data_IF_188265932507
#
_entry.id   IF_188265932507
#
_cell.length_a   1.000
_cell.length_b   1.000
_cell.length_c   1.000
_cell.angle_alpha   90.00
_cell.angle_beta   90.00
_cell.angle_gamma   90.00
#
_symmetry.space_group_name_H-M   'P 1'
#
loop_
_entity.id
_entity.type
_entity.pdbx_description
1 polymer ?
#
# COMPACT_ATOMS: atom_id res chain seq x y z
N UNK A 1 -5.44 -16.00 -26.26
CA UNK A 1 -5.06 -14.71 -26.18
C UNK A 1 -3.79 -14.08 -25.26
N UNK A 2 -2.91 -13.55 -25.70
CA UNK A 2 -1.57 -13.77 -24.77
C UNK A 2 -1.59 -12.89 -23.69
N UNK A 3 -1.26 -13.09 -22.57
CA UNK A 3 -1.91 -12.81 -21.60
C UNK A 3 -0.52 -11.61 -20.95
N UNK A 4 -0.15 -10.67 -21.81
CA UNK A 4 0.46 -9.87 -22.19
C UNK A 4 0.48 -8.63 -20.64
N UNK A 5 1.18 -8.46 -19.66
CA UNK A 5 1.14 -7.50 -18.96
C UNK A 5 0.77 -6.31 -19.44
N UNK A 6 -0.64 -5.27 -19.22
CA UNK A 6 -0.43 -4.01 -20.06
C UNK A 6 0.52 -3.16 -19.98
N UNK A 7 0.91 -2.17 -20.67
CA UNK A 7 2.34 -1.23 -20.65
C UNK A 7 1.97 -0.82 -19.42
N UNK A 8 1.19 -0.07 -18.63
CA UNK A 8 0.92 0.51 -17.34
C UNK A 8 0.12 0.10 -16.51
N UNK A 9 0.45 0.16 -15.22
CA UNK A 9 -0.72 -0.29 -14.36
C UNK A 9 -2.18 0.79 -14.46
N UNK A 10 -2.33 1.92 -15.13
CA UNK A 10 -3.44 2.91 -15.03
C UNK A 10 -4.54 2.41 -15.24
N UNK A 11 -6.01 2.61 -14.36
CA UNK A 11 -7.12 2.70 -14.65
C UNK A 11 -7.88 3.61 -15.18
N UNK A 12 -7.21 4.62 -15.24
CA UNK A 12 -7.89 5.88 -16.07
C UNK A 12 -8.65 6.52 -14.71
N UNK A 13 -8.68 6.33 -13.56
CA UNK A 13 -8.99 7.09 -12.26
C UNK A 13 -7.81 7.28 -11.69
N UNK A 14 -7.64 8.81 -11.38
CA UNK A 14 -6.26 9.24 -10.62
C UNK A 14 -7.13 10.29 -9.57
N UNK A 15 -6.48 9.58 -8.59
CA UNK A 15 -6.74 10.14 -6.81
C UNK A 15 -5.98 11.37 -6.77
N UNK A 16 -4.26 10.99 -7.29
CA UNK A 16 -3.67 11.83 -6.76
C UNK A 16 -3.59 13.34 -7.06
N UNK A 17 -3.83 13.90 -8.26
CA UNK A 17 -4.95 14.83 -8.52
C UNK A 17 -5.60 15.44 -7.69
N UNK A 18 -6.48 14.60 -6.96
CA UNK A 18 -7.30 15.57 -5.54
C UNK A 18 -6.54 15.23 -4.38
N UNK A 19 -4.85 15.15 -4.35
CA UNK A 19 -4.29 15.47 -2.93
C UNK A 19 -3.77 13.78 -2.60
N UNK A 20 -4.28 13.05 -2.86
CA UNK A 20 -4.00 11.72 -2.70
C UNK A 20 -2.04 11.22 -2.62
N UNK A 21 -1.27 11.29 -1.84
CA UNK A 21 0.36 10.73 -1.80
C UNK A 21 0.25 9.38 -2.76
N UNK A 22 -0.57 8.41 -2.37
CA UNK A 22 -0.99 7.22 -3.28
C UNK A 22 -2.28 7.22 -4.00
N UNK A 23 -2.28 6.91 -5.46
CA UNK A 23 -3.52 6.57 -6.15
C UNK A 23 -4.26 5.78 -5.76
N UNK A 24 -5.79 5.83 -5.56
CA UNK A 24 -6.67 4.92 -5.33
C UNK A 24 -7.22 3.38 -6.20
N UNK A 25 -6.24 4.66 -7.57
CA UNK A 25 -7.10 3.28 -8.79
C UNK A 25 -6.10 2.49 -8.86
N UNK A 26 -4.60 2.69 -8.97
CA UNK A 26 -3.32 2.04 -9.28
C UNK A 26 -2.45 1.70 -8.68
N UNK A 27 -2.63 1.93 -6.94
CA UNK A 27 -1.75 2.18 -6.34
C UNK A 27 -0.47 2.33 -6.56
N UNK A 28 -0.13 3.47 -7.29
CA UNK A 28 1.31 4.33 -7.74
C UNK A 28 1.10 5.17 -7.18
N UNK A 29 2.63 6.01 -5.93
CA UNK A 29 2.85 6.93 -6.11
C UNK A 29 2.54 8.64 -7.14
N UNK A 30 2.69 9.15 -6.36
CA UNK A 30 2.20 10.71 -7.61
C UNK A 30 3.70 10.83 -8.19
N UNK A 31 5.07 10.58 -7.84
CA UNK A 31 6.28 10.15 -8.37
C UNK A 31 6.30 9.37 -9.15
N UNK A 32 5.82 7.68 -8.81
CA UNK A 32 5.88 6.71 -10.11
C UNK A 32 5.26 7.34 -11.33
N UNK A 33 3.96 8.05 -10.96
CA UNK A 33 3.00 7.99 -12.02
C UNK A 33 3.69 9.36 -12.88
N UNK A 34 4.03 10.16 -12.41
CA UNK A 34 4.74 11.34 -13.12
C UNK A 34 5.96 11.01 -13.67
N UNK A 35 6.92 9.88 -13.34
CA UNK A 35 7.88 9.57 -14.06
C UNK A 35 7.51 8.50 -14.79
N UNK A 36 6.42 7.88 -15.09
CA UNK A 36 6.44 6.86 -15.53
C UNK A 36 6.65 6.52 -17.08
N UNK A 37 6.99 7.40 -18.30
CA UNK A 37 7.20 7.18 -19.48
C UNK A 37 8.98 7.17 -19.22
N UNK A 38 9.37 7.81 -18.60
CA UNK A 38 10.87 8.00 -18.23
C UNK A 38 11.92 7.23 -17.09
N UNK A 39 11.17 6.26 -16.57
CA UNK A 39 11.24 4.73 -15.87
C UNK A 39 12.23 3.90 -17.00
N UNK A 40 13.31 3.35 -16.75
CA UNK A 40 13.83 2.09 -17.44
C UNK A 40 12.75 0.79 -17.26
N UNK A 41 12.99 -0.22 -17.58
CA UNK A 41 12.39 -1.20 -17.46
C UNK A 41 12.57 -2.07 -15.82
N UNK A 42 13.36 -2.23 -15.71
CA UNK A 42 13.40 -2.28 -14.23
C UNK A 42 13.12 -1.73 -12.92
N UNK A 43 13.24 -0.23 -13.17
CA UNK A 43 12.01 0.50 -12.41
C UNK A 43 10.87 0.05 -12.69
N UNK A 44 10.00 0.12 -13.67
CA UNK A 44 9.07 -0.50 -13.96
C UNK A 44 8.73 -1.61 -13.47
N UNK A 45 9.71 -2.56 -13.28
CA UNK A 45 9.32 -4.03 -13.27
C UNK A 45 9.15 -3.97 -11.45
N UNK A 46 10.30 -2.83 -10.61
CA UNK A 46 9.99 -2.97 -9.55
C UNK A 46 8.94 -2.26 -8.55
N UNK A 47 8.41 -1.28 -9.43
CA UNK A 47 6.75 0.12 -9.19
C UNK A 47 5.74 -1.96 -9.62
N UNK A 48 5.50 -2.61 -10.62
CA UNK A 48 4.82 -3.58 -10.77
C UNK A 48 4.69 -4.55 -9.92
N UNK A 49 6.14 -4.77 -8.74
CA UNK A 49 6.14 -5.84 -8.03
C UNK A 49 5.68 -5.27 -6.59
N UNK A 50 5.28 -4.20 -6.25
CA UNK A 50 4.73 -3.40 -5.33
C UNK A 50 3.60 -3.34 -5.05
N UNK A 51 2.84 -2.94 -6.27
CA UNK A 51 1.42 -2.76 -6.43
C UNK A 51 0.16 -3.78 -5.95
N UNK A 52 1.00 -5.23 -5.93
CA UNK A 52 0.00 -5.90 -4.98
C UNK A 52 -0.42 -5.43 -3.58
N UNK A 53 0.82 -5.25 -3.38
CA UNK A 53 1.01 -4.83 -1.68
C UNK A 53 0.24 -3.66 -1.22
N UNK A 54 0.80 -2.60 -2.03
CA UNK A 54 0.26 -1.42 -1.79
C UNK A 54 -1.21 -1.58 -2.06
N UNK A 55 -1.87 -2.29 -3.08
CA UNK A 55 -3.10 -2.21 -3.09
C UNK A 55 -4.06 -3.01 -2.33
N UNK A 56 -3.25 -3.79 -1.55
CA UNK A 56 -4.26 -4.07 -0.10
C UNK A 56 -3.79 -3.09 1.44
N UNK A 57 -2.70 -2.45 0.93
CA UNK A 57 -2.51 -1.59 2.30
C UNK A 57 -3.46 0.10 1.64
N UNK A 58 -3.86 -0.05 0.35
CA UNK A 58 -5.08 1.01 0.33
C UNK A 58 -6.18 0.78 1.23
N UNK A 59 -6.84 -0.66 0.15
CA UNK A 59 -8.23 -1.18 1.52
C UNK A 59 -8.15 -0.90 2.75
N UNK A 60 -6.62 -1.23 3.09
CA UNK A 60 -6.65 -1.18 5.00
C UNK A 60 -6.52 0.23 5.82
N UNK A 61 -5.96 1.16 4.68
CA UNK A 61 -5.92 2.78 4.70
C UNK A 61 -7.20 3.11 4.74
N UNK A 62 -8.58 2.67 3.97
CA UNK A 62 -9.53 2.86 3.55
C UNK A 62 -10.94 2.53 4.86
N UNK A 63 -10.44 1.29 5.16
CA UNK A 63 -10.64 0.65 6.27
C UNK A 63 -10.66 1.67 7.75
N UNK A 64 -9.72 2.07 7.48
CA UNK A 64 -9.46 2.95 9.02
C UNK A 64 -9.71 4.50 8.62
N UNK A 65 -10.54 4.43 7.55
CA UNK A 65 -11.07 5.96 7.58
C UNK A 65 -9.37 6.95 7.35
N UNK A 66 -8.79 6.48 6.37
CA UNK A 66 -7.48 7.54 6.28
C UNK A 66 -7.05 7.04 5.08
N UNK A 67 -6.32 8.30 4.44
CA UNK A 67 -4.90 7.87 3.55
C UNK A 67 -4.31 7.41 3.65
N UNK A 68 -3.71 6.37 2.32
CA UNK A 68 -2.34 5.66 2.36
C UNK A 68 -1.40 6.35 2.65
N UNK A 69 -0.52 6.87 3.23
CA UNK A 69 0.97 6.79 3.76
C UNK A 69 2.15 5.80 3.00
N UNK A 70 2.93 6.00 2.85
CA UNK A 70 4.23 5.05 2.71
C UNK A 70 5.11 5.29 3.19
N UNK A 71 5.92 4.89 4.40
CA UNK A 71 6.92 4.65 4.43
C UNK A 71 7.79 3.48 4.68
N UNK A 72 9.19 3.82 4.61
CA UNK A 72 10.11 2.85 4.68
C UNK A 72 10.76 2.65 5.48
N UNK A 73 11.01 1.66 5.81
CA UNK A 73 12.07 1.20 7.38
C UNK A 73 12.58 -0.52 7.12
N UNK A 74 13.91 -0.22 7.37
CA UNK A 74 14.59 -1.62 7.01
C UNK A 74 14.81 -1.83 5.97
N UNK A 75 14.55 -0.71 4.59
CA UNK A 75 14.75 -1.82 3.23
C UNK A 75 13.10 -1.95 3.13
N UNK A 76 12.53 -2.07 4.22
CA UNK A 76 10.57 -2.58 3.61
C UNK A 76 9.83 -1.22 3.86
N UNK A 77 8.62 -1.61 2.88
CA UNK A 77 7.85 -0.67 2.36
C UNK A 77 6.31 -0.61 3.74
N UNK A 78 5.91 0.16 4.67
CA UNK A 78 5.04 0.35 5.02
C UNK A 78 3.94 0.89 5.00
N UNK A 79 2.56 0.97 5.20
CA UNK A 79 1.50 1.70 5.50
C UNK A 79 1.90 2.37 6.29
N UNK A 80 1.19 3.38 6.50
CA UNK A 80 1.47 4.44 7.58
C UNK A 80 -0.17 5.19 7.84
N UNK A 81 -0.63 5.21 9.23
CA UNK A 81 -2.04 5.84 9.90
C UNK A 81 -1.75 7.07 10.19
N UNK A 82 -2.69 8.10 10.63
CA UNK A 82 -2.70 9.22 10.85
C UNK A 82 -1.72 8.71 12.23
N UNK A 83 -2.17 8.16 13.19
CA UNK A 83 -1.55 7.89 14.79
C UNK A 83 -0.27 7.51 14.72
N UNK A 84 0.61 7.15 13.44
CA UNK A 84 1.76 7.06 13.41
C UNK A 84 2.05 5.55 13.42
N UNK A 85 0.97 4.82 13.67
CA UNK A 85 1.28 3.58 13.25
C UNK A 85 1.22 2.76 11.79
N UNK A 86 2.69 2.15 11.90
CA UNK A 86 2.84 1.46 10.42
C UNK A 86 2.11 -0.20 10.49
N UNK A 87 2.04 -0.17 9.06
CA UNK A 87 1.17 -1.81 8.79
C UNK A 87 1.67 -2.25 7.34
N UNK A 88 1.72 -3.83 7.76
CA UNK A 88 1.88 -4.17 6.36
C UNK A 88 1.24 -5.55 6.41
N UNK A 89 0.85 -6.54 5.25
CA UNK A 89 0.77 -8.01 5.02
C UNK A 89 2.03 -8.65 4.87
N UNK A 90 2.63 -9.77 5.39
CA UNK A 90 3.47 -10.76 5.54
C UNK A 90 2.59 -11.57 4.13
N UNK A 91 3.81 -12.42 3.61
CA UNK A 91 3.37 -13.11 2.82
C UNK A 91 2.86 -14.37 2.92
N UNK A 92 2.30 -14.23 4.33
CA UNK A 92 1.01 -15.56 4.73
C UNK A 92 -0.52 -14.74 4.91
N UNK A 93 -0.13 -13.85 4.55
CA UNK A 93 -1.26 -12.48 4.70
C UNK A 93 -1.56 -11.79 6.12
N UNK A 94 -0.95 -12.44 6.94
CA UNK A 94 -1.08 -11.82 8.28
C UNK A 94 -0.32 -9.91 8.72
N UNK A 95 -1.54 -9.58 9.37
CA UNK A 95 -1.82 -7.93 9.19
C UNK A 95 -0.30 -8.22 10.39
N UNK A 96 0.61 -7.08 9.80
CA UNK A 96 1.66 -6.56 10.69
C UNK A 96 1.47 -5.35 11.05
N UNK A 97 1.33 -4.94 12.22
CA UNK A 97 1.44 -3.39 12.83
C UNK A 97 2.82 -3.04 13.94
N UNK A 98 3.17 -2.04 13.70
CA UNK A 98 4.03 -1.44 14.69
C UNK A 98 4.17 0.07 15.21
N UNK A 99 4.41 0.11 16.42
CA UNK A 99 3.97 1.33 16.81
C UNK A 99 5.15 1.95 17.18
N UNK A 100 5.24 2.86 16.60
CA UNK A 100 7.05 3.78 16.84
C UNK A 100 8.32 2.91 16.07
N UNK A 101 9.27 2.41 17.28
CA UNK A 101 10.25 1.75 16.94
C UNK A 101 10.27 0.53 17.05
N UNK A 102 9.37 0.30 18.19
CA UNK A 102 8.92 -1.12 18.80
C UNK A 102 8.83 -2.24 17.62
N UNK A 103 8.77 -3.69 17.93
CA UNK A 103 8.83 -4.50 17.37
C UNK A 103 7.27 -4.30 17.08
N UNK A 104 7.24 -5.73 15.78
CA UNK A 104 5.84 -5.97 14.49
C UNK A 104 5.40 -6.53 15.48
N UNK A 105 4.12 -6.32 15.80
CA UNK A 105 2.81 -7.24 16.50
C UNK A 105 2.63 -7.56 14.85
N UNK A 106 1.92 -9.14 14.99
CA UNK A 106 1.43 -9.94 13.96
C UNK A 106 -0.04 -10.49 14.03
N UNK A 107 -0.97 -10.12 13.75
CA UNK A 107 -2.65 -10.20 13.69
C UNK A 107 -2.61 -10.79 13.13
N UNK A 108 -2.77 -12.80 13.17
CA UNK A 108 -3.25 -13.87 12.94
C UNK A 108 -5.24 -13.81 12.59
N UNK A 109 -5.84 -12.61 12.39
CA UNK A 109 -7.07 -12.70 11.79
C UNK A 109 -7.14 -12.63 10.25
N UNK A 110 -8.34 -12.67 9.83
CA UNK A 110 -8.37 -12.73 8.23
C UNK A 110 -8.16 -11.27 7.73
N UNK A 111 -7.08 -11.24 7.26
CA UNK A 111 -7.02 -9.63 6.64
C UNK A 111 -8.01 -9.02 5.20
N UNK A 112 -8.73 -9.76 5.18
CA UNK A 112 -9.89 -9.66 4.41
C UNK A 112 -11.13 -9.24 5.03
N UNK A 113 -11.22 -9.08 6.57
CA UNK A 113 -12.10 -9.06 7.69
C UNK A 113 -11.58 -7.32 7.61
N UNK A 114 -12.02 -7.02 6.79
CA UNK A 114 -11.17 -5.11 7.10
C UNK A 114 -11.71 -4.44 8.12
N UNK A 115 -13.20 -4.41 8.41
CA UNK A 115 -13.58 -3.76 9.82
C UNK A 115 -12.81 -4.09 10.87
N UNK A 116 -12.53 -5.56 11.56
CA UNK A 116 -11.65 -6.18 12.69
C UNK A 116 -10.44 -5.93 12.39
N UNK A 117 -9.87 -5.93 11.19
CA UNK A 117 -8.73 -5.40 10.81
C UNK A 117 -8.18 -4.04 11.06
N UNK A 118 -9.17 -2.76 10.80
CA UNK A 118 -8.93 -1.88 11.21
C UNK A 118 -9.17 -1.28 12.61
N UNK A 119 -10.16 -1.81 13.06
CA UNK A 119 -10.34 -1.75 15.00
C UNK A 119 -8.61 -2.10 15.41
N UNK A 120 -8.36 -3.32 14.93
CA UNK A 120 -7.29 -3.61 15.20
C UNK A 120 -5.77 -2.77 14.86
N UNK A 121 -5.75 -2.36 14.26
CA UNK A 121 -5.00 -0.95 13.91
C UNK A 121 -4.85 0.06 14.72
N UNK A 122 -6.23 0.60 14.80
CA UNK A 122 -6.78 1.97 15.44
C UNK A 122 -6.48 1.13 16.87
N UNK A 123 -6.25 0.25 17.81
CA UNK A 123 -6.10 -0.01 18.98
C UNK A 123 -5.05 0.31 19.59
N UNK A 124 -4.92 0.80 21.01
CA UNK A 124 -3.79 1.16 21.83
C UNK A 124 -3.93 -0.22 22.62
#
# INVERSE_FOLDING_TARGET
MSSTRPDSPCVALCSTALGDNVCRGCARTFGEISQWCFLDQEAREAVWLRLPQRQRLLKLAAACGALLELDSLDGVEWGRLPNGVLYRLDDGGALLRRSGDGVAEAWSGCASALPEAAAWLGGS
#
